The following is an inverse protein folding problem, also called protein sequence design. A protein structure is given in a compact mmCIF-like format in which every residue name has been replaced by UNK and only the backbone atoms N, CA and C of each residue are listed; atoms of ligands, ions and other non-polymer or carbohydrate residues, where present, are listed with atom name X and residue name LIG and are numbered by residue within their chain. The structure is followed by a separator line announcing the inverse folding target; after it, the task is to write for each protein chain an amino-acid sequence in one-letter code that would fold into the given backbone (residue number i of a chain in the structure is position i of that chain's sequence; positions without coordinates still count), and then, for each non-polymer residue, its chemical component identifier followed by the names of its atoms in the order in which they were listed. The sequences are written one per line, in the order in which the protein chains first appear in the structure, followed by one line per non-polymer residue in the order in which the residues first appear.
data_IF_134895391059
#
_entry.id   IF_134895391059
#
_cell.length_a   1.000
_cell.length_b   1.000
_cell.length_c   1.000
_cell.angle_alpha   90.00
_cell.angle_beta   90.00
_cell.angle_gamma   90.00
#
_symmetry.space_group_name_H-M   'P 1'
#
loop_
_entity.id
_entity.type
_entity.pdbx_description
1 polymer ?
#
# COMPACT_ATOMS: atom_id res chain seq x y z
N UNK A 1 -18.46 56.42 -35.88
CA UNK A 1 -19.76 56.59 -36.77
C UNK A 1 -21.17 56.03 -35.62
N UNK A 2 -22.22 56.53 -35.64
CA UNK A 2 -22.73 56.26 -34.55
C UNK A 2 -23.65 55.30 -34.84
N UNK A 3 -24.64 54.64 -33.67
CA UNK A 3 -25.44 54.61 -32.22
C UNK A 3 -26.47 53.69 -32.49
N UNK A 4 -26.60 52.90 -30.88
CA UNK A 4 -28.28 52.81 -30.38
C UNK A 4 -29.12 52.09 -31.16
N UNK A 5 -29.88 51.00 -30.45
CA UNK A 5 -30.98 50.87 -30.53
C UNK A 5 -30.84 49.21 -29.87
N UNK A 6 -31.34 49.16 -28.24
CA UNK A 6 -32.53 48.69 -27.62
C UNK A 6 -33.08 47.79 -28.36
N UNK A 7 -34.01 47.07 -26.42
CA UNK A 7 -34.44 46.14 -26.04
C UNK A 7 -35.94 46.19 -26.54
N UNK A 8 -36.81 45.21 -25.92
CA UNK A 8 -36.92 44.52 -24.31
C UNK A 8 -37.96 42.97 -24.46
N UNK A 9 -37.93 42.83 -23.13
CA UNK A 9 -38.70 42.15 -22.11
C UNK A 9 -38.49 40.37 -23.00
N UNK A 10 -38.47 39.48 -21.72
CA UNK A 10 -38.30 39.25 -20.91
C UNK A 10 -39.16 37.76 -20.07
N UNK A 11 -38.23 37.19 -18.69
CA UNK A 11 -39.14 36.63 -18.15
C UNK A 11 -38.43 36.00 -17.18
N UNK A 12 -38.62 36.51 -15.55
CA UNK A 12 -38.31 35.23 -14.77
C UNK A 12 -37.87 33.64 -14.17
N UNK A 13 -37.00 33.76 -13.32
CA UNK A 13 -37.21 32.29 -12.38
C UNK A 13 -35.60 32.05 -12.50
N UNK A 14 -34.92 32.68 -11.21
CA UNK A 14 -34.20 31.96 -10.12
C UNK A 14 -34.24 30.74 -9.21
N UNK A 15 -33.48 29.36 -9.10
CA UNK A 15 -33.84 28.88 -7.84
C UNK A 15 -33.68 28.85 -6.46
N UNK A 16 -34.54 28.91 -5.46
CA UNK A 16 -34.46 29.51 -4.55
C UNK A 16 -34.35 27.72 -3.72
N UNK A 17 -33.33 28.00 -3.15
CA UNK A 17 -32.84 26.46 -1.94
C UNK A 17 -33.99 26.42 -1.13
N UNK A 18 -34.37 25.28 -0.37
CA UNK A 18 -34.58 24.38 1.30
C UNK A 18 -35.63 23.30 1.09
N UNK A 19 -34.66 22.83 1.90
CA UNK A 19 -35.16 22.04 3.06
C UNK A 19 -36.14 20.30 2.23
N UNK A 20 -35.07 19.24 2.18
CA UNK A 20 -36.21 17.92 2.48
C UNK A 20 -35.87 17.65 3.93
N UNK A 21 -37.05 16.77 4.54
CA UNK A 21 -37.75 17.08 5.86
C UNK A 21 -37.43 14.80 5.94
N UNK A 22 -37.15 14.99 7.33
CA UNK A 22 -37.25 13.62 7.94
C UNK A 22 -38.44 12.47 7.86
N UNK A 23 -37.94 11.66 8.01
CA UNK A 23 -38.94 10.10 7.82
C UNK A 23 -39.34 9.93 7.11
N UNK A 24 -39.36 8.15 6.91
CA UNK A 24 -39.73 7.00 7.74
C UNK A 24 -39.53 5.98 7.06
N UNK A 25 -39.02 5.07 8.07
CA UNK A 25 -38.49 3.55 8.21
C UNK A 25 -40.18 2.67 7.49
N UNK A 26 -40.41 2.06 6.86
CA UNK A 26 -41.28 0.84 6.55
C UNK A 26 -41.00 -0.55 7.96
N UNK A 27 -41.87 -0.85 8.86
CA UNK A 27 -42.15 -1.94 9.45
C UNK A 27 -42.94 -3.34 9.07
N UNK A 28 -42.29 -4.92 8.32
CA UNK A 28 -42.92 -5.62 8.07
C UNK A 28 -43.53 -6.53 9.64
N UNK A 29 -44.57 -7.16 9.14
CA UNK A 29 -45.65 -7.97 10.29
C UNK A 29 -45.15 -8.56 11.11
N UNK A 30 -45.57 -8.86 11.96
CA UNK A 30 -46.08 -10.21 12.88
C UNK A 30 -46.27 -11.37 12.74
N UNK A 31 -45.73 -12.47 13.43
CA UNK A 31 -46.76 -13.53 13.83
C UNK A 31 -46.19 -14.14 15.22
N UNK A 32 -47.54 -13.78 15.96
CA UNK A 32 -47.86 -14.70 17.24
C UNK A 32 -47.42 -16.49 17.60
N UNK A 33 -47.01 -16.86 18.50
CA UNK A 33 -47.46 -16.84 19.86
C UNK A 33 -47.36 -17.73 21.10
N UNK A 34 -47.38 -16.72 22.69
CA UNK A 34 -47.29 -18.17 23.79
C UNK A 34 -46.41 -17.91 24.73
N UNK A 35 -46.33 -17.06 25.91
CA UNK A 35 -46.25 -17.61 26.95
C UNK A 35 -44.93 -17.09 27.88
N UNK A 36 -45.19 -16.14 28.63
CA UNK A 36 -44.38 -16.04 30.06
C UNK A 36 -44.81 -17.01 31.34
N UNK A 37 -44.27 -17.13 32.29
CA UNK A 37 -44.27 -15.94 33.37
C UNK A 37 -42.34 -15.46 33.82
N UNK A 38 -42.22 -14.77 33.93
CA UNK A 38 -41.80 -13.72 35.03
C UNK A 38 -41.22 -14.51 36.52
N UNK A 39 -39.93 -14.49 36.63
CA UNK A 39 -39.87 -14.26 38.23
C UNK A 39 -38.42 -12.99 37.96
N UNK A 40 -38.60 -12.06 39.19
CA UNK A 40 -37.98 -11.57 39.24
C UNK A 40 -37.05 -11.59 40.40
N UNK A 41 -36.39 -11.58 41.38
CA UNK A 41 -35.21 -11.81 42.79
C UNK A 41 -33.95 -11.16 43.08
N UNK A 42 -34.28 -10.30 44.24
CA UNK A 42 -33.19 -9.74 44.07
C UNK A 42 -31.89 -10.02 45.19
N UNK A 43 -30.86 -9.78 45.19
CA UNK A 43 -30.13 -9.39 46.65
C UNK A 43 -29.48 -10.52 47.40
N UNK A 44 -28.22 -10.60 47.50
CA UNK A 44 -27.69 -10.65 48.85
C UNK A 44 -26.17 -11.18 48.42
N UNK A 45 -25.41 -10.29 49.17
CA UNK A 45 -23.76 -10.42 49.30
C UNK A 45 -23.92 -10.94 50.87
N UNK A 46 -23.05 -11.36 51.83
CA UNK A 46 -21.35 -11.97 50.95
C UNK A 46 -21.17 -13.04 52.19
N UNK A 47 -20.41 -14.10 52.15
CA UNK A 47 -19.88 -14.98 53.26
C UNK A 47 -18.38 -16.01 52.48
N UNK A 48 -17.13 -14.76 52.92
CA UNK A 48 -16.20 -16.22 52.84
C UNK A 48 -16.11 -17.19 53.90
N UNK A 49 -16.03 -18.92 53.90
CA UNK A 49 -15.61 -19.38 54.21
C UNK A 49 -14.94 -20.56 53.68
N UNK A 50 -13.17 -20.39 54.21
CA UNK A 50 -12.26 -21.39 53.97
C UNK A 50 -12.49 -22.76 54.51
N UNK A 51 -13.17 -23.59 53.51
CA UNK A 51 -12.31 -24.86 54.05
C UNK A 51 -11.35 -25.82 52.82
N UNK A 52 -10.14 -25.84 53.67
CA UNK A 52 -9.57 -27.02 52.81
C UNK A 52 -9.83 -27.89 53.16
N UNK A 53 -9.78 -29.27 52.21
CA UNK A 53 -9.73 -30.83 52.25
C UNK A 53 -8.64 -31.26 50.66
N UNK A 54 -7.87 -31.77 51.25
CA UNK A 54 -6.96 -32.14 50.14
C UNK A 54 -7.37 -33.36 49.29
N UNK A 55 -6.22 -33.59 48.35
CA UNK A 55 -6.42 -34.54 47.62
C UNK A 55 -7.39 -34.41 46.67
N UNK A 56 -6.67 -34.41 45.00
CA UNK A 56 -5.74 -35.31 44.81
C UNK A 56 -5.10 -34.35 43.24
N UNK A 57 -3.74 -34.33 43.24
CA UNK A 57 -2.75 -34.07 42.46
C UNK A 57 -3.37 -35.08 40.47
N UNK A 58 -3.78 -33.81 40.26
CA UNK A 58 -4.42 -33.92 38.59
C UNK A 58 -3.18 -33.52 37.74
N UNK A 59 -1.77 -34.29 37.48
CA UNK A 59 -0.95 -33.68 36.64
C UNK A 59 -1.55 -33.74 35.33
N UNK A 60 -2.28 -33.13 34.84
CA UNK A 60 -2.98 -33.08 33.19
C UNK A 60 -3.17 -30.99 32.91
N UNK A 61 -3.26 -30.64 33.70
CA UNK A 61 -3.12 -28.83 33.79
C UNK A 61 -2.27 -28.32 32.81
N UNK A 62 -0.90 -28.76 32.97
CA UNK A 62 -0.16 -27.77 32.91
C UNK A 62 0.80 -28.27 31.38
N UNK A 63 0.65 -29.37 31.07
CA UNK A 63 0.75 -29.67 29.10
C UNK A 63 -0.21 -28.84 28.44
N UNK A 64 -1.49 -29.19 28.65
CA UNK A 64 -2.17 -28.08 27.59
C UNK A 64 -2.37 -26.67 27.76
N UNK A 65 -1.90 -25.71 29.08
CA UNK A 65 -1.21 -24.24 28.91
C UNK A 65 -0.15 -24.15 28.18
N UNK A 66 0.69 -24.80 28.04
CA UNK A 66 2.03 -24.99 27.28
C UNK A 66 1.90 -24.74 26.30
N UNK A 67 0.83 -26.38 25.57
CA UNK A 67 0.33 -26.24 23.95
C UNK A 67 0.10 -25.42 23.53
N UNK A 68 -1.27 -24.85 24.44
CA UNK A 68 -1.74 -23.38 24.15
C UNK A 68 -0.86 -21.83 23.72
N UNK A 69 -0.48 -21.85 24.71
CA UNK A 69 1.04 -21.06 24.64
C UNK A 69 2.09 -20.90 23.04
N UNK A 70 2.01 -22.16 22.85
CA UNK A 70 2.61 -22.59 21.67
C UNK A 70 1.98 -22.50 20.11
N UNK A 71 0.77 -23.25 20.53
CA UNK A 71 -0.17 -22.68 19.28
C UNK A 71 -0.07 -21.80 18.92
N UNK A 72 -0.93 -20.79 19.92
CA UNK A 72 -0.84 -19.33 19.31
C UNK A 72 0.40 -18.62 19.45
N UNK A 73 1.49 -19.00 20.27
CA UNK A 73 2.76 -18.03 19.33
C UNK A 73 3.62 -18.42 17.82
N UNK A 74 2.79 -20.15 17.33
CA UNK A 74 3.05 -20.12 16.20
C UNK A 74 2.09 -19.48 15.36
N UNK A 75 0.91 -19.47 15.96
CA UNK A 75 -0.19 -18.74 14.74
C UNK A 75 0.34 -17.52 14.89
N UNK A 76 0.41 -16.98 15.88
CA UNK A 76 1.19 -15.09 16.03
C UNK A 76 2.58 -15.11 15.08
N UNK A 77 3.52 -15.79 14.85
CA UNK A 77 4.38 -16.35 13.94
C UNK A 77 4.40 -16.11 12.89
N UNK A 78 3.24 -17.27 12.10
CA UNK A 78 2.96 -17.75 11.03
C UNK A 78 2.14 -15.76 10.48
N UNK A 79 1.53 -15.66 11.25
CA UNK A 79 0.99 -13.86 10.54
C UNK A 79 1.58 -13.31 10.38
N UNK A 80 2.79 -13.27 11.32
CA UNK A 80 4.11 -12.03 10.56
C UNK A 80 4.07 -12.21 9.29
N UNK A 81 4.45 -11.30 8.67
CA UNK A 81 5.15 -11.12 7.41
C UNK A 81 6.61 -10.98 7.53
N UNK A 82 7.17 -12.07 7.46
CA UNK A 82 8.19 -12.42 7.51
C UNK A 82 9.35 -11.83 6.46
N UNK A 83 10.83 -11.92 7.40
CA UNK A 83 11.52 -11.16 7.37
C UNK A 83 13.08 -11.98 6.56
N UNK A 84 13.63 -11.61 5.35
CA UNK A 84 15.01 -12.25 4.80
C UNK A 84 15.81 -11.15 4.32
N UNK A 85 17.13 -11.63 4.72
CA UNK A 85 18.34 -10.99 4.11
C UNK A 85 18.64 -11.54 2.42
N UNK A 86 18.75 -10.33 1.44
CA UNK A 86 19.26 -10.35 0.18
C UNK A 86 20.53 -9.93 0.30
N UNK A 87 21.63 -10.64 0.02
CA UNK A 87 22.82 -10.62 0.34
C UNK A 87 23.33 -10.01 -1.20
N UNK A 88 23.58 -8.56 -1.42
CA UNK A 88 24.38 -8.55 -2.70
C UNK A 88 25.50 -8.47 -3.14
N UNK A 89 26.46 -9.06 -1.95
CA UNK A 89 27.58 -9.86 -2.59
C UNK A 89 27.72 -11.04 -3.15
N UNK A 90 26.58 -11.88 -2.68
CA UNK A 90 26.48 -13.36 -3.36
C UNK A 90 26.36 -13.16 -4.85
N UNK A 91 26.41 -13.87 -5.92
CA UNK A 91 26.45 -14.16 -7.12
C UNK A 91 24.44 -13.94 -7.64
N UNK A 92 24.09 -13.08 -8.33
CA UNK A 92 22.65 -12.89 -8.36
C UNK A 92 22.04 -14.61 -8.41
N UNK A 93 22.09 -15.20 -8.65
CA UNK A 93 21.37 -16.23 -8.63
C UNK A 93 21.19 -17.33 -7.39
N UNK A 94 21.90 -16.60 -6.49
CA UNK A 94 22.36 -17.69 -5.20
C UNK A 94 21.40 -16.64 -4.06
N UNK A 95 21.35 -15.14 -4.49
CA UNK A 95 20.80 -14.22 -3.26
C UNK A 95 19.26 -14.46 -2.80
N UNK A 96 18.29 -15.19 -2.94
CA UNK A 96 17.03 -15.43 -3.19
C UNK A 96 17.05 -17.09 -2.60
N UNK A 97 18.03 -17.53 -3.07
CA UNK A 97 17.52 -19.07 -3.03
C UNK A 97 17.38 -19.51 -1.44
N UNK A 98 17.75 -19.22 -0.51
CA UNK A 98 16.81 -19.25 0.82
C UNK A 98 15.32 -19.16 1.24
N UNK A 99 15.08 -17.99 0.63
CA UNK A 99 13.22 -17.55 0.34
C UNK A 99 12.95 -18.10 -0.60
N UNK A 100 13.35 -18.39 -1.39
CA UNK A 100 12.47 -19.21 -2.86
C UNK A 100 12.38 -20.84 -2.39
N UNK A 101 13.15 -21.24 -1.61
CA UNK A 101 13.11 -22.55 -0.92
C UNK A 101 12.16 -22.60 0.01
N UNK A 102 11.84 -21.73 1.25
CA UNK A 102 11.38 -21.65 2.64
C UNK A 102 9.71 -21.67 1.62
N UNK A 103 9.66 -20.41 0.56
CA UNK A 103 8.19 -20.02 -0.11
C UNK A 103 7.72 -21.23 -1.52
N UNK A 104 8.23 -22.21 -1.56
CA UNK A 104 8.17 -22.88 -2.98
C UNK A 104 6.75 -23.61 -2.46
N UNK A 105 6.34 -24.57 -1.81
CA UNK A 105 5.33 -24.62 -1.66
C UNK A 105 3.91 -23.75 -2.03
N UNK A 106 4.02 -22.73 -1.42
CA UNK A 106 3.31 -21.63 -1.66
C UNK A 106 3.34 -20.70 -2.72
N UNK A 107 4.35 -20.16 -3.35
CA UNK A 107 4.75 -20.05 -4.48
C UNK A 107 4.09 -20.80 -5.51
N UNK A 108 4.21 -22.14 -5.61
CA UNK A 108 3.57 -22.85 -6.56
C UNK A 108 2.06 -23.03 -6.78
N UNK A 109 1.74 -22.85 -5.64
CA UNK A 109 -0.19 -23.26 -5.33
C UNK A 109 -0.37 -21.47 -6.08
N UNK A 110 0.23 -20.64 -6.23
CA UNK A 110 -0.60 -19.33 -7.23
C UNK A 110 -0.33 -19.61 -8.03
N UNK A 111 0.64 -20.42 -8.65
CA UNK A 111 0.35 -20.38 -10.37
C UNK A 111 -0.58 -20.57 -10.78
N UNK A 112 -1.72 -21.17 -10.62
CA UNK A 112 -3.17 -20.88 -11.31
C UNK A 112 -3.88 -19.38 -11.60
N UNK A 113 -3.15 -19.05 -10.78
CA UNK A 113 -4.14 -17.43 -10.80
C UNK A 113 -3.25 -16.71 -11.66
N UNK A 114 -2.18 -16.78 -12.65
CA UNK A 114 -2.19 -16.63 -13.81
C UNK A 114 -3.37 -16.83 -15.13
N UNK A 115 -3.59 -17.57 -14.79
CA UNK A 115 -4.75 -18.40 -15.83
C UNK A 115 -5.93 -17.54 -15.43
N UNK A 116 -6.32 -17.18 -14.54
CA UNK A 116 -7.28 -16.23 -13.62
C UNK A 116 -7.25 -15.12 -14.16
N UNK A 117 -5.88 -14.77 -14.37
CA UNK A 117 -6.00 -12.85 -14.93
C UNK A 117 -5.87 -13.24 -16.62
N UNK A 118 -5.34 -13.99 -17.01
CA UNK A 118 -5.01 -14.58 -18.49
C UNK A 118 -6.82 -14.82 -19.17
N UNK A 119 -7.56 -15.46 -18.29
CA UNK A 119 -9.16 -15.84 -18.35
C UNK A 119 -10.07 -14.35 -18.63
N UNK A 120 -9.65 -13.61 -17.74
CA UNK A 120 -10.13 -11.94 -18.25
C UNK A 120 -9.90 -11.54 -19.20
N UNK A 121 -9.13 -11.29 -19.90
CA UNK A 121 -8.02 -11.08 -21.26
C UNK A 121 -9.15 -11.56 -22.32
N UNK A 122 -9.04 -13.16 -22.29
CA UNK A 122 -8.88 -14.30 -23.16
C UNK A 122 -10.27 -15.59 -22.86
N UNK A 123 -11.05 -15.06 -23.22
CA UNK A 123 -12.64 -16.03 -22.67
C UNK A 123 -12.18 -18.00 -23.51
N UNK A 124 -11.26 -17.60 -24.54
CA UNK A 124 -11.35 -18.79 -25.55
C UNK A 124 -10.16 -19.52 -24.95
N UNK A 125 -10.57 -20.97 -24.13
CA UNK A 125 -9.43 -21.73 -23.94
C UNK A 125 -8.02 -22.32 -24.70
N UNK A 126 -8.51 -22.84 -25.46
CA UNK A 126 -7.48 -22.55 -26.80
C UNK A 126 -6.47 -21.70 -26.84
N UNK A 127 -6.98 -20.41 -27.37
CA UNK A 127 -6.28 -19.34 -27.40
C UNK A 127 -5.54 -19.08 -25.81
N UNK A 128 -5.82 -19.31 -24.77
CA UNK A 128 -4.89 -19.44 -23.53
C UNK A 128 -3.94 -20.18 -23.58
N UNK A 129 -4.06 -21.39 -24.33
CA UNK A 129 -3.16 -23.09 -24.32
C UNK A 129 -2.26 -22.42 -25.62
N UNK A 130 -2.63 -21.29 -26.58
CA UNK A 130 -1.31 -21.49 -27.69
C UNK A 130 -0.54 -19.79 -26.87
N UNK A 131 -0.85 -18.79 -26.00
CA UNK A 131 -0.60 -18.16 -24.81
C UNK A 131 0.24 -18.17 -24.19
N UNK A 132 -0.26 -19.32 -23.62
CA UNK A 132 0.77 -20.37 -22.37
C UNK A 132 1.77 -21.09 -22.97
N UNK A 133 2.15 -21.64 -24.38
CA UNK A 133 3.55 -22.33 -24.97
C UNK A 133 3.96 -20.82 -25.31
N UNK A 134 3.23 -20.48 -25.88
CA UNK A 134 4.11 -19.08 -26.35
C UNK A 134 4.91 -17.84 -25.28
N UNK A 135 4.05 -17.85 -24.44
CA UNK A 135 5.22 -17.35 -22.93
C UNK A 135 5.68 -18.13 -22.70
N UNK A 136 5.68 -19.43 -22.69
CA UNK A 136 7.11 -20.58 -21.78
C UNK A 136 8.31 -20.42 -23.23
N UNK A 137 7.97 -19.94 -24.09
CA UNK A 137 8.97 -19.92 -25.11
C UNK A 137 9.68 -18.79 -24.93
N UNK A 138 9.10 -17.94 -24.96
CA UNK A 138 9.15 -16.00 -25.15
C UNK A 138 9.54 -15.51 -23.82
N UNK A 139 8.89 -15.53 -22.68
CA UNK A 139 9.32 -15.09 -21.40
C UNK A 139 9.99 -16.03 -20.67
N UNK A 140 11.38 -15.51 -21.05
CA UNK A 140 12.56 -16.40 -20.58
C UNK A 140 13.64 -15.47 -19.57
N UNK A 141 13.68 -14.20 -19.75
CA UNK A 141 14.17 -12.80 -19.06
C UNK A 141 13.42 -11.80 -18.98
N UNK A 142 14.15 -10.98 -17.83
CA UNK A 142 13.64 -9.40 -17.99
C UNK A 142 14.69 -8.46 -18.12
N UNK A 143 14.64 -7.29 -18.25
CA UNK A 143 15.94 -6.52 -18.82
C UNK A 143 17.03 -6.44 -17.94
N UNK A 144 17.23 -5.98 -17.10
CA UNK A 144 18.74 -6.57 -15.78
C UNK A 144 18.91 -8.21 -16.14
N UNK A 145 19.62 -8.33 -16.51
CA UNK A 145 20.76 -9.22 -16.32
C UNK A 145 20.59 -10.15 -15.51
N UNK A 146 21.07 -8.78 -14.12
CA UNK A 146 21.43 -9.51 -12.45
C UNK A 146 19.69 -10.09 -12.11
N UNK A 147 18.80 -9.40 -12.50
CA UNK A 147 17.75 -9.60 -12.22
C UNK A 147 17.20 -11.07 -12.75
N UNK A 148 17.63 -11.23 -13.91
CA UNK A 148 16.96 -12.34 -14.71
C UNK A 148 17.66 -13.39 -13.92
N UNK A 149 19.43 -13.08 -13.62
CA UNK A 149 20.04 -14.70 -12.53
C UNK A 149 18.95 -14.41 -11.10
N UNK A 150 18.54 -13.87 -10.80
CA UNK A 150 18.22 -13.88 -9.56
C UNK A 150 16.90 -14.65 -9.78
N UNK A 151 16.17 -14.30 -11.00
CA UNK A 151 14.91 -14.79 -11.16
C UNK A 151 15.00 -16.25 -11.59
N UNK A 152 16.14 -16.70 -12.30
CA UNK A 152 16.95 -17.97 -12.55
C UNK A 152 16.79 -18.85 -11.54
N UNK A 153 17.78 -18.19 -10.28
CA UNK A 153 17.82 -18.82 -9.14
C UNK A 153 16.51 -19.33 -8.49
N UNK A 154 15.76 -18.51 -8.17
CA UNK A 154 14.26 -18.88 -7.71
C UNK A 154 13.56 -19.58 -7.94
N UNK A 155 13.49 -19.96 -9.71
CA UNK A 155 12.89 -21.07 -10.59
C UNK A 155 13.77 -21.85 -10.02
N UNK A 156 14.66 -22.77 -10.13
CA UNK A 156 15.51 -23.63 -10.01
C UNK A 156 15.20 -23.98 -7.89
N UNK A 157 15.14 -23.10 -7.20
CA UNK A 157 15.08 -23.33 -5.80
C UNK A 157 13.41 -23.74 -5.75
N UNK A 158 12.76 -22.92 -6.18
CA UNK A 158 10.76 -23.31 -6.04
C UNK A 158 10.50 -24.04 -6.74
N UNK A 159 11.18 -24.66 -7.79
CA UNK A 159 10.41 -25.31 -8.74
C UNK A 159 9.10 -24.51 -9.87
N UNK A 160 9.17 -23.64 -9.43
CA UNK A 160 8.41 -21.98 -10.30
C UNK A 160 8.49 -21.92 -11.98
N UNK A 161 7.95 -22.06 -12.86
CA UNK A 161 8.37 -22.34 -14.24
C UNK A 161 8.86 -20.54 -14.75
N UNK A 162 9.83 -20.41 -15.30
CA UNK A 162 10.47 -18.83 -15.39
C UNK A 162 9.77 -18.12 -15.86
N UNK A 163 8.89 -18.90 -17.03
CA UNK A 163 7.65 -17.75 -17.69
C UNK A 163 6.90 -17.10 -16.85
N UNK A 164 6.61 -17.70 -15.91
CA UNK A 164 5.65 -17.04 -14.44
C UNK A 164 6.55 -16.23 -14.04
N UNK A 165 7.41 -16.53 -13.47
CA UNK A 165 8.38 -15.46 -12.23
C UNK A 165 8.32 -14.35 -13.14
N UNK A 166 8.20 -14.47 -14.70
CA UNK A 166 9.11 -13.37 -15.78
C UNK A 166 7.72 -12.64 -15.57
N UNK A 167 6.39 -12.71 -15.84
CA UNK A 167 5.20 -13.01 -15.83
C UNK A 167 4.93 -11.66 -14.83
N UNK A 168 5.41 -12.41 -13.52
CA UNK A 168 4.91 -12.08 -12.28
C UNK A 168 5.72 -10.56 -12.04
N UNK A 169 6.88 -10.68 -12.45
CA UNK A 169 7.46 -9.54 -12.04
C UNK A 169 7.77 -8.01 -12.97
N UNK A 170 5.93 -8.45 -14.26
CA UNK A 170 6.02 -7.61 -15.42
C UNK A 170 4.53 -7.16 -15.41
N UNK A 171 3.84 -8.07 -14.45
CA UNK A 171 2.37 -7.58 -14.21
C UNK A 171 1.70 -6.26 -13.07
N UNK A 172 2.39 -6.88 -11.66
CA UNK A 172 2.30 -6.30 -10.88
C UNK A 172 2.51 -4.90 -10.58
N UNK A 173 3.16 -4.22 -11.56
CA UNK A 173 3.04 -2.88 -11.52
C UNK A 173 1.97 -2.26 -12.42
N UNK A 174 1.22 -3.31 -13.22
CA UNK A 174 -0.18 -2.71 -13.72
C UNK A 174 -1.59 -3.27 -13.46
N UNK A 175 -1.24 -3.67 -11.89
CA UNK A 175 -2.97 -4.79 -11.44
C UNK A 175 -3.22 -4.00 -10.66
N UNK A 176 -2.67 -3.30 -9.47
CA UNK A 176 -2.52 -2.97 -7.92
C UNK A 176 -3.28 -1.37 -7.66
N UNK A 177 -4.34 -1.47 -6.92
CA UNK A 177 -5.03 -0.74 -6.30
C UNK A 177 -3.88 -0.50 -4.70
N UNK A 178 -3.95 1.10 -4.84
CA UNK A 178 -3.05 1.65 -3.72
C UNK A 178 -3.71 2.70 -3.26
N UNK A 179 -3.48 2.93 -1.49
CA UNK A 179 -3.57 4.21 -1.03
C UNK A 179 -2.26 4.79 -0.31
N UNK A 180 -1.68 5.73 -1.10
CA UNK A 180 0.01 6.46 -1.06
C UNK A 180 0.11 7.58 -0.69
N UNK A 181 1.32 7.86 0.27
CA UNK A 181 1.60 9.37 0.40
C UNK A 181 2.31 9.62 1.50
N UNK A 182 2.90 10.76 1.79
CA UNK A 182 3.29 11.20 3.49
C UNK A 182 2.62 12.22 3.89
N UNK A 183 3.07 12.31 5.38
CA UNK A 183 2.27 13.00 6.06
C UNK A 183 3.66 13.36 7.40
N UNK A 184 3.93 14.94 8.29
CA UNK A 184 4.49 15.10 8.69
C UNK A 184 4.21 14.19 10.13
N UNK A 185 5.09 13.38 10.66
CA UNK A 185 4.68 12.68 12.02
C UNK A 185 5.56 13.41 13.03
N UNK A 186 5.10 13.23 14.24
CA UNK A 186 6.22 13.12 15.62
C UNK A 186 6.37 11.65 15.90
N UNK A 187 7.50 10.96 15.80
CA UNK A 187 7.96 9.51 16.11
C UNK A 187 8.10 9.62 17.33
N UNK A 188 7.87 8.23 17.82
CA UNK A 188 7.62 7.20 19.04
C UNK A 188 9.12 7.52 19.27
N UNK A 189 9.09 7.70 20.64
CA UNK A 189 10.25 7.80 21.65
C UNK A 189 11.16 9.06 21.47
N UNK A 190 10.71 10.01 20.98
CA UNK A 190 11.10 11.23 21.37
C UNK A 190 10.63 11.67 22.70
N UNK A 191 10.17 11.55 23.60
CA UNK A 191 9.41 12.06 24.41
C UNK A 191 10.11 12.12 25.61
N UNK A 192 11.48 11.89 25.83
CA UNK A 192 12.58 11.30 26.59
C UNK A 192 13.49 11.93 26.35
N UNK A 193 14.15 12.78 25.63
CA UNK A 193 15.39 13.51 26.30
C UNK A 193 15.34 14.94 26.91
N UNK A 194 15.87 15.22 28.34
CA UNK A 194 15.97 16.75 28.76
C UNK A 194 15.69 17.70 27.62
N UNK A 195 16.44 17.49 26.69
CA UNK A 195 16.41 18.38 25.46
C UNK A 195 15.35 19.01 25.16
N UNK A 196 14.33 18.01 25.24
CA UNK A 196 12.64 18.12 24.81
C UNK A 196 12.26 18.92 25.41
N UNK A 197 12.54 19.15 26.92
CA UNK A 197 11.68 20.47 27.69
C UNK A 197 12.55 21.43 27.24
N UNK A 198 13.46 22.14 26.32
CA UNK A 198 14.26 23.17 26.34
C UNK A 198 14.20 23.34 24.75
N UNK A 199 13.84 22.85 23.80
CA UNK A 199 13.95 23.08 22.43
C UNK A 199 13.36 24.24 21.91
N UNK A 200 13.50 24.88 21.65
CA UNK A 200 13.23 26.24 20.67
C UNK A 200 12.80 26.02 19.46
N UNK A 201 11.95 27.06 18.54
CA UNK A 201 10.86 26.07 17.62
C UNK A 201 11.61 25.56 16.23
N UNK A 202 13.38 25.74 16.10
CA UNK A 202 14.08 25.21 15.55
C UNK A 202 14.74 24.01 15.73
N UNK A 203 14.14 23.72 17.26
CA UNK A 203 14.76 21.89 17.71
C UNK A 203 13.42 21.05 17.49
N UNK A 204 12.31 21.87 17.53
CA UNK A 204 11.04 20.93 17.46
C UNK A 204 10.76 20.64 15.27
N UNK A 205 11.20 21.29 15.00
CA UNK A 205 10.89 21.35 13.39
C UNK A 205 12.38 20.09 13.15
N UNK A 206 13.14 19.89 13.56
CA UNK A 206 14.34 18.63 13.69
C UNK A 206 13.92 17.34 14.50
N UNK A 207 12.94 17.27 15.40
CA UNK A 207 12.67 15.98 15.49
C UNK A 207 11.18 15.30 14.64
N UNK A 208 10.39 16.33 14.37
CA UNK A 208 9.05 15.58 13.19
C UNK A 208 9.89 15.99 12.17
N UNK A 209 9.12 14.26 10.95
CA UNK A 209 10.15 14.33 9.81
C UNK A 209 8.66 13.52 9.30
N UNK A 210 8.71 13.56 7.58
CA UNK A 210 8.01 12.89 6.32
C UNK A 210 7.96 11.23 7.13
N UNK A 211 6.95 10.88 7.23
CA UNK A 211 6.60 9.62 7.04
C UNK A 211 5.45 8.87 5.51
N UNK A 212 6.32 8.06 5.40
CA UNK A 212 5.35 7.17 4.03
C UNK A 212 4.71 6.23 4.32
N UNK A 213 3.19 6.59 4.54
CA UNK A 213 2.24 5.68 4.51
C UNK A 213 1.44 5.00 3.15
N UNK A 214 1.46 3.40 3.38
CA UNK A 214 1.00 3.08 2.03
C UNK A 214 0.69 1.62 2.53
N UNK A 215 -1.04 1.49 1.72
CA UNK A 215 -1.51 0.20 1.14
C UNK A 215 -1.78 -0.60 -0.16
N UNK A 216 -1.82 -1.43 -0.14
CA UNK A 216 -1.28 -2.00 -1.74
C UNK A 216 -2.55 -3.26 -1.71
N UNK A 217 -3.54 -2.95 -2.49
CA UNK A 217 -4.71 -3.88 -3.07
C UNK A 217 -4.90 -4.48 -4.09
N UNK A 218 -5.76 -5.67 -3.98
CA UNK A 218 -6.06 -6.73 -5.14
C UNK A 218 -6.91 -7.85 -4.78
N UNK A 219 -7.60 -8.16 -5.70
CA UNK A 219 -8.60 -9.00 -5.21
C UNK A 219 -8.39 -10.81 -5.86
N UNK A 220 -6.69 -10.96 -5.14
CA UNK A 220 -6.40 -12.19 -5.34
C UNK A 220 -5.29 -12.64 -3.61
N UNK A 221 -6.25 -12.75 -2.77
CA UNK A 221 -5.89 -12.77 -1.57
C UNK A 221 -4.97 -13.60 -1.47
N UNK A 222 -5.11 -14.78 -2.42
CA UNK A 222 -3.63 -16.17 -2.25
C UNK A 222 -2.07 -14.99 -2.34
N UNK A 223 -2.31 -14.06 -3.29
CA UNK A 223 -0.89 -14.08 -2.62
C UNK A 223 -0.50 -12.97 -1.82
N UNK A 224 -1.13 -13.00 -0.71
CA UNK A 224 -0.77 -12.44 0.93
C UNK A 224 0.44 -13.19 1.28
N UNK A 225 -0.08 -14.72 0.94
CA UNK A 225 0.69 -15.98 1.71
C UNK A 225 2.08 -16.22 1.25
N UNK A 226 2.37 -15.50 0.20
CA UNK A 226 3.87 -14.96 -0.33
C UNK A 226 4.51 -13.66 0.17
N UNK A 227 3.58 -13.05 0.88
CA UNK A 227 4.35 -11.47 1.27
C UNK A 227 5.36 -11.80 2.27
N UNK A 228 6.41 -11.20 1.95
CA UNK A 228 8.03 -10.72 2.77
C UNK A 228 8.40 -9.43 2.79
N UNK A 229 9.16 -9.18 4.16
CA UNK A 229 10.10 -7.93 3.90
C UNK A 229 11.32 -8.85 3.55
N UNK A 230 11.73 -7.31 2.37
CA UNK A 230 13.43 -8.08 2.41
C UNK A 230 14.05 -6.92 2.92
N UNK A 231 15.22 -7.30 3.63
CA UNK A 231 16.54 -6.89 3.47
C UNK A 231 17.97 -6.82 2.64
N UNK A 232 17.92 -5.51 2.19
CA UNK A 232 19.30 -5.67 1.73
C UNK A 232 20.33 -5.70 1.84
N UNK A 233 21.72 -6.40 2.16
CA UNK A 233 22.79 -6.27 2.40
C UNK A 233 24.49 -6.15 1.92
N UNK A 234 25.19 -6.04 1.92
CA UNK A 234 26.22 -6.66 1.19
C UNK A 234 27.63 -6.74 2.41
N UNK A 235 27.79 -8.06 2.38
CA UNK A 235 28.16 -9.12 3.51
C UNK A 235 29.87 -8.99 3.34
N UNK A 236 30.49 -8.68 2.02
CA UNK A 236 31.92 -8.25 1.44
C UNK A 236 32.26 -6.92 1.82
N UNK A 237 31.12 -5.88 2.51
CA UNK A 237 31.27 -4.52 2.38
C UNK A 237 31.72 -4.50 3.94
N UNK A 238 32.67 -2.95 4.44
CA UNK A 238 33.33 -2.63 5.55
C UNK A 238 32.08 -3.10 6.68
N UNK A 239 30.72 -2.69 6.19
CA UNK A 239 29.73 -2.75 7.04
C UNK A 239 28.57 -4.01 6.58
N UNK A 240 28.87 -5.00 7.11
CA UNK A 240 28.07 -6.37 6.60
C UNK A 240 26.75 -6.36 7.18
N UNK A 241 26.79 -5.82 7.96
CA UNK A 241 25.51 -5.93 8.89
C UNK A 241 24.43 -4.44 8.28
N UNK A 242 25.01 -3.84 7.94
CA UNK A 242 23.94 -2.31 7.46
C UNK A 242 23.32 -2.49 6.20
N UNK A 243 21.91 -2.26 6.51
CA UNK A 243 20.71 -2.76 5.79
C UNK A 243 21.00 -1.33 4.64
N UNK A 244 20.92 -1.90 3.47
CA UNK A 244 21.39 -0.83 2.33
C UNK A 244 19.81 -0.17 2.08
N UNK A 245 18.83 -0.93 1.90
CA UNK A 245 17.42 -0.55 1.85
C UNK A 245 16.19 -2.07 2.73
N UNK A 246 15.24 -1.47 2.41
CA UNK A 246 14.09 -2.55 2.40
C UNK A 246 13.01 -2.30 1.78
N UNK A 247 12.42 -3.57 1.54
CA UNK A 247 11.39 -3.56 0.35
C UNK A 247 10.16 -4.37 1.00
N UNK A 248 8.70 -4.20 1.34
CA UNK A 248 7.55 -4.70 1.35
C UNK A 248 7.40 -5.31 0.05
N UNK A 249 7.53 -7.02 -0.28
CA UNK A 249 7.22 -7.62 -2.00
C UNK A 249 6.62 -8.77 -1.34
N UNK A 250 7.00 -9.48 -2.79
CA UNK A 250 5.90 -11.36 -2.61
C UNK A 250 7.08 -11.60 -3.18
N UNK A 251 7.11 -13.21 -2.51
CA UNK A 251 8.25 -14.04 -2.76
C UNK A 251 8.21 -14.59 -4.39
N UNK A 252 9.14 -14.08 -4.57
CA UNK A 252 8.93 -14.87 -6.51
C UNK A 252 9.65 -12.97 -7.23
N UNK A 253 8.99 -12.19 -6.19
CA UNK A 253 9.21 -10.58 -7.20
C UNK A 253 10.35 -9.95 -6.71
N UNK A 254 11.50 -9.68 -7.70
CA UNK A 254 12.81 -8.75 -7.75
C UNK A 254 12.77 -7.04 -7.77
N UNK A 255 11.48 -6.88 -8.28
CA UNK A 255 11.14 -5.43 -8.51
C UNK A 255 11.39 -4.64 -7.20
N UNK A 256 10.89 -3.59 -7.37
CA UNK A 256 10.03 -2.87 -6.12
C UNK A 256 9.13 -2.05 -6.51
N UNK A 257 7.73 -2.93 -5.56
CA UNK A 257 6.61 -1.15 -5.53
C UNK A 257 6.82 -0.75 -4.21
N UNK A 258 7.34 -1.20 -3.00
CA UNK A 258 7.58 -0.59 -2.17
C UNK A 258 9.02 -0.55 -0.90
N UNK A 259 9.48 0.46 -1.29
CA UNK A 259 10.93 0.35 -0.52
C UNK A 259 11.28 1.27 0.34
N UNK A 260 12.17 1.17 1.24
CA UNK A 260 12.51 2.08 2.28
C UNK A 260 14.00 1.87 2.37
N UNK A 261 14.80 2.93 2.29
CA UNK A 261 16.16 3.30 3.06
C UNK A 261 16.47 5.15 3.72
N UNK A 262 17.44 4.98 3.83
CA UNK A 262 17.86 6.04 4.38
C UNK A 262 17.65 7.24 3.76
N UNK A 263 17.34 7.97 4.02
CA UNK A 263 16.73 9.53 2.97
C UNK A 263 15.71 9.43 2.05
N UNK A 264 14.98 8.26 1.85
CA UNK A 264 14.08 7.89 0.92
C UNK A 264 13.25 6.47 0.85
N UNK A 265 12.27 6.68 0.40
CA UNK A 265 11.48 5.69 0.59
C UNK A 265 10.78 5.98 -0.93
N UNK A 266 10.26 5.11 -1.28
CA UNK A 266 8.59 4.88 -2.87
C UNK A 266 8.18 3.94 -2.70
N UNK A 267 7.55 4.04 -3.36
CA UNK A 267 6.22 3.17 -3.67
C UNK A 267 5.82 3.74 -4.92
N UNK A 268 4.79 2.35 -5.67
CA UNK A 268 4.67 2.38 -7.37
C UNK A 268 2.81 2.45 -6.86
N UNK A 269 2.01 3.07 -7.54
CA UNK A 269 0.55 3.09 -7.81
C UNK A 269 0.40 2.72 -9.15
N UNK A 270 -0.53 1.76 -9.30
CA UNK A 270 -1.24 1.77 -10.90
C UNK A 270 -1.70 2.96 -11.49
N UNK A 271 -1.67 3.10 -12.60
CA UNK A 271 -2.30 4.33 -13.20
C UNK A 271 -2.68 3.73 -14.59
N UNK A 272 -4.57 3.74 -14.75
CA UNK A 272 -5.45 2.88 -15.85
C UNK A 272 -5.23 4.23 -17.36
N UNK A 273 -4.73 5.18 -17.05
CA UNK A 273 -5.18 6.34 -17.94
C UNK A 273 -3.57 6.74 -18.72
N UNK A 274 -3.62 7.22 -19.78
CA UNK A 274 -2.64 7.83 -20.34
C UNK A 274 -2.83 8.76 -21.42
N UNK A 275 -1.95 9.96 -21.53
CA UNK A 275 -2.05 10.72 -22.55
C UNK A 275 -1.34 10.51 -23.81
N UNK A 276 -0.31 9.65 -23.56
CA UNK A 276 0.62 9.58 -25.25
C UNK A 276 -0.07 8.55 -26.04
N UNK A 277 0.40 7.93 -27.22
CA UNK A 277 -0.20 7.37 -28.12
C UNK A 277 0.01 6.27 -28.05
N UNK A 278 -1.47 5.47 -27.66
CA UNK A 278 -1.61 3.95 -27.68
C UNK A 278 -0.68 2.74 -28.37
N UNK A 279 -0.87 3.03 -29.17
CA UNK A 279 0.07 2.31 -30.34
C UNK A 279 2.00 2.85 -29.87
N UNK A 280 2.08 3.69 -29.08
CA UNK A 280 3.55 3.69 -28.69
C UNK A 280 3.87 3.04 -27.33
N UNK A 281 2.53 3.18 -26.73
CA UNK A 281 2.52 2.44 -25.00
C UNK A 281 2.34 1.18 -25.36
N UNK A 282 1.83 0.60 -26.65
CA UNK A 282 2.08 -0.79 -26.79
C UNK A 282 3.11 -1.12 -27.20
N UNK A 283 3.65 -0.58 -27.93
CA UNK A 283 5.38 -1.13 -28.53
C UNK A 283 6.08 -0.88 -27.54
N UNK A 284 5.82 -0.08 -26.66
CA UNK A 284 6.60 0.14 -25.09
C UNK A 284 6.47 -1.19 -23.96
N UNK A 285 5.29 -1.34 -23.96
CA UNK A 285 4.84 -2.47 -22.88
C UNK A 285 5.14 -4.12 -23.59
N UNK A 286 5.07 -4.28 -24.83
CA UNK A 286 5.95 -5.16 -25.92
C UNK A 286 7.32 -5.23 -25.52
N UNK A 287 7.78 -4.50 -25.58
CA UNK A 287 9.54 -4.55 -25.83
C UNK A 287 9.87 -4.69 -23.76
N UNK A 288 9.16 -4.12 -23.37
CA UNK A 288 9.05 -4.74 -21.59
C UNK A 288 8.99 -5.93 -21.33
N UNK A 289 7.69 -6.59 -22.22
CA UNK A 289 7.55 -7.97 -21.61
C UNK A 289 8.41 -9.09 -22.62
N UNK A 290 9.37 -8.18 -23.42
CA UNK A 290 10.41 -9.26 -24.39
C UNK A 290 11.84 -9.21 -23.57
N UNK A 291 12.05 -8.34 -22.67
CA UNK A 291 13.15 -8.13 -21.92
C UNK A 291 14.03 -7.31 -22.45
N UNK A 292 13.63 -6.58 -23.13
CA UNK A 292 14.37 -5.67 -23.88
C UNK A 292 14.06 -3.96 -23.30
N UNK A 293 13.44 -3.51 -22.82
CA UNK A 293 12.75 -2.54 -21.92
C UNK A 293 12.78 -2.90 -20.19
N UNK A 294 13.23 -2.05 -19.81
CA UNK A 294 13.05 -1.97 -18.19
C UNK A 294 11.18 -2.01 -17.97
N UNK A 295 10.69 -2.88 -16.57
CA UNK A 295 9.97 -2.30 -15.84
C UNK A 295 10.43 -0.92 -15.04
N UNK A 296 8.99 -0.43 -14.59
CA UNK A 296 9.33 0.56 -13.61
C UNK A 296 9.21 0.18 -12.36
N UNK A 297 9.16 -1.14 -11.95
CA UNK A 297 9.60 -1.66 -10.90
C UNK A 297 10.88 -1.78 -10.69
N UNK A 298 11.26 -2.30 -11.65
CA UNK A 298 12.98 -2.22 -12.29
C UNK A 298 13.86 -0.89 -11.55
N UNK A 299 13.36 -0.59 -12.59
CA UNK A 299 13.99 1.09 -12.49
C UNK A 299 13.89 1.49 -10.93
N UNK A 300 13.37 1.50 -10.58
CA UNK A 300 12.71 1.80 -9.01
C UNK A 300 14.11 1.52 -8.01
N UNK A 301 14.09 -0.28 -8.36
CA UNK A 301 14.93 -0.78 -7.26
C UNK A 301 16.52 -0.46 -7.86
N UNK A 302 16.69 -0.39 -9.09
CA UNK A 302 18.01 -0.22 -9.35
C UNK A 302 18.60 1.31 -8.97
N UNK A 303 17.13 2.40 -8.84
CA UNK A 303 17.50 3.41 -8.18
C UNK A 303 17.84 3.83 -6.71
N UNK A 304 16.80 2.73 -5.79
CA UNK A 304 17.03 2.76 -4.64
C UNK A 304 18.58 1.99 -3.97
N UNK A 305 18.79 0.84 -4.72
CA UNK A 305 20.20 0.46 -4.85
C UNK A 305 21.38 1.07 -4.92
N UNK A 306 21.33 1.76 -5.82
CA UNK A 306 22.57 2.70 -6.36
C UNK A 306 22.04 4.35 -6.32
N UNK A 307 20.94 4.78 -5.45
CA UNK A 307 20.95 6.19 -4.58
C UNK A 307 22.15 6.58 -4.03
N UNK A 308 22.58 7.52 -4.54
CA UNK A 308 23.79 8.85 -3.84
C UNK A 308 23.63 9.19 -2.25
N UNK A 309 24.38 8.94 -1.51
CA UNK A 309 23.88 9.80 0.15
C UNK A 309 24.22 11.19 -0.06
N UNK A 310 22.72 11.53 0.27
CA UNK A 310 22.54 13.07 0.57
C UNK A 310 21.11 13.80 0.67
N UNK A 311 21.24 15.16 0.66
CA UNK A 311 20.16 15.72 0.78
C UNK A 311 19.40 16.12 -0.59
N UNK A 312 19.48 16.00 -2.32
CA UNK A 312 18.76 15.72 -2.90
C UNK A 312 18.91 14.68 -3.73
N UNK A 313 18.40 13.20 -2.74
CA UNK A 313 18.63 11.71 -3.32
C UNK A 313 16.86 12.16 -4.11
N UNK A 314 16.26 12.60 -3.12
CA UNK A 314 14.47 12.84 -3.58
C UNK A 314 14.42 13.24 -5.37
N UNK A 315 14.84 14.18 -5.50
CA UNK A 315 15.29 15.17 -6.73
C UNK A 315 15.52 14.40 -7.70
N UNK A 316 16.65 14.10 -7.33
CA UNK A 316 17.59 13.26 -8.70
C UNK A 316 16.73 11.87 -8.88
N UNK A 317 16.27 11.44 -7.75
CA UNK A 317 15.29 10.14 -8.28
C UNK A 317 14.30 10.37 -9.03
N UNK A 318 13.53 11.66 -8.51
CA UNK A 318 12.27 12.22 -9.12
C UNK A 318 12.51 12.20 -11.10
N UNK A 319 13.68 13.42 -11.36
CA UNK A 319 14.29 13.81 -12.31
C UNK A 319 14.76 12.33 -12.79
N UNK A 320 15.58 11.51 -12.66
CA UNK A 320 15.57 9.81 -13.23
C UNK A 320 13.66 9.21 -13.48
N UNK A 321 13.00 9.23 -12.89
CA UNK A 321 11.64 8.62 -13.14
C UNK A 321 11.16 9.54 -14.16
N UNK A 322 10.84 10.78 -14.07
CA UNK A 322 10.72 11.83 -14.93
C UNK A 322 11.32 11.27 -16.53
N UNK A 323 12.62 11.16 -16.64
CA UNK A 323 13.22 11.32 -17.88
C UNK A 323 12.99 9.76 -18.57
N UNK A 324 12.66 8.70 -17.65
CA UNK A 324 12.80 7.30 -18.13
C UNK A 324 11.48 7.34 -18.68
N UNK A 325 11.96 6.24 -20.12
CA UNK A 325 10.61 6.31 -20.72
C UNK A 325 9.89 4.65 -19.69
N UNK A 326 8.74 4.53 -19.14
CA UNK A 326 7.87 3.87 -18.67
C UNK A 326 6.57 3.90 -18.83
N UNK A 327 6.12 2.43 -18.31
CA UNK A 327 4.56 2.54 -18.57
C UNK A 327 3.43 3.80 -17.56
N UNK A 328 2.92 4.18 -17.71
CA UNK A 328 1.93 4.94 -16.71
C UNK A 328 1.64 4.25 -15.55
N UNK A 329 2.35 5.36 -14.48
CA UNK A 329 1.70 4.77 -13.12
C UNK A 329 2.23 5.85 -11.93
N UNK A 330 1.67 5.97 -11.02
CA UNK A 330 1.96 7.44 -10.06
C UNK A 330 3.18 6.48 -9.07
N UNK A 331 4.14 7.47 -8.82
CA UNK A 331 5.28 7.02 -8.20
C UNK A 331 5.35 8.21 -7.12
N UNK A 332 5.21 7.46 -5.89
CA UNK A 332 5.34 8.34 -4.66
C UNK A 332 7.05 8.26 -3.85
N UNK A 333 7.41 9.44 -4.06
CA UNK A 333 8.57 9.35 -3.34
C UNK A 333 8.56 10.07 -2.17
N UNK A 334 9.29 10.02 -0.49
CA UNK A 334 9.26 10.79 0.45
C UNK A 334 10.23 10.60 0.91
N UNK A 335 10.99 11.35 1.77
CA UNK A 335 12.53 11.92 2.67
C UNK A 335 11.62 11.85 3.72
N UNK A 336 12.89 12.54 4.75
CA UNK A 336 12.15 12.71 6.17
C UNK A 336 11.85 14.08 6.09
N UNK A 337 11.90 15.17 4.95
CA UNK A 337 11.22 16.74 5.17
C UNK A 337 10.53 17.26 3.97
N UNK A 338 10.24 16.37 2.37
CA UNK A 338 8.90 16.44 1.74
C UNK A 338 8.58 14.94 1.01
N UNK A 339 7.36 15.03 0.93
CA UNK A 339 6.82 13.58 -0.16
C UNK A 339 6.48 14.32 -1.88
N UNK A 340 6.89 13.52 -2.62
CA UNK A 340 6.79 13.96 -3.93
C UNK A 340 5.85 13.09 -4.84
N UNK A 341 4.90 13.26 -5.48
CA UNK A 341 4.24 12.58 -6.19
C UNK A 341 3.87 12.63 -7.35
N UNK A 342 4.73 11.97 -8.57
CA UNK A 342 4.77 12.19 -9.94
C UNK A 342 4.14 10.98 -10.68
N UNK A 343 2.88 11.95 -11.42
CA UNK A 343 2.20 11.39 -12.55
C UNK A 343 2.55 11.13 -13.79
N UNK A 344 2.79 9.99 -13.66
CA UNK A 344 3.95 9.25 -14.99
C UNK A 344 3.07 9.06 -16.56
N UNK A 345 3.93 9.65 -16.94
CA UNK A 345 3.01 8.80 -18.81
C UNK A 345 4.48 8.23 -19.24
N UNK A 346 3.83 7.64 -20.66
CA UNK A 346 5.36 7.29 -21.94
C UNK A 346 6.79 7.87 -21.50
N UNK A 347 6.70 9.34 -21.21
CA UNK A 347 7.68 10.27 -21.99
C UNK A 347 7.84 11.30 -21.01
N UNK A 348 6.80 11.41 -20.24
CA UNK A 348 7.14 12.46 -19.56
C UNK A 348 6.42 12.82 -17.92
N UNK A 349 6.32 13.40 -17.08
CA UNK A 349 5.73 12.85 -15.78
C UNK A 349 5.01 14.46 -15.17
N UNK A 350 3.79 14.55 -14.63
CA UNK A 350 3.62 15.81 -13.70
C UNK A 350 4.06 15.52 -12.30
N UNK A 351 4.07 16.92 -11.83
CA UNK A 351 4.89 16.12 -10.39
C UNK A 351 4.08 17.42 -9.15
N UNK A 352 3.65 16.67 -7.89
CA UNK A 352 3.55 17.56 -7.23
C UNK A 352 4.24 17.08 -6.18
N UNK A 353 4.29 18.45 -4.79
CA UNK A 353 5.07 17.79 -3.61
C UNK A 353 4.31 19.07 -2.50
N UNK A 354 4.87 18.09 -1.37
CA UNK A 354 4.19 18.77 0.09
C UNK A 354 5.22 18.15 1.24
N UNK A 355 5.43 19.22 1.81
CA UNK A 355 6.17 19.63 3.43
C UNK A 355 5.38 19.10 4.58
N UNK A 356 4.39 18.45 4.66
CA UNK A 356 2.95 18.77 5.62
C UNK A 356 2.17 17.29 5.67
N UNK A 357 1.49 17.09 4.06
CA UNK A 357 0.36 15.96 3.58
C UNK A 357 0.15 16.12 1.89
N UNK A 358 0.29 14.95 1.78
CA UNK A 358 -0.08 14.77 0.53
C UNK A 358 -0.60 13.31 0.44
N UNK A 359 -1.31 12.89 -0.11
CA UNK A 359 -2.21 11.47 0.10
C UNK A 359 -2.39 11.25 -1.79
N UNK A 360 -2.25 10.68 -2.38
CA UNK A 360 -2.21 9.79 -3.73
C UNK A 360 -2.89 8.19 -3.64
N UNK A 361 -3.99 8.34 -4.33
CA UNK A 361 -4.57 7.00 -4.87
C UNK A 361 -4.20 6.44 -6.53
N UNK A 362 -5.17 6.36 -6.94
CA UNK A 362 -5.28 5.05 -8.47
C UNK A 362 -5.76 6.50 -9.37
N UNK A 363 -5.77 7.48 -9.29
CA UNK A 363 -6.96 8.79 -10.56
C UNK A 363 -5.72 9.84 -10.36
N UNK A 364 -6.29 10.34 -12.02
CA UNK A 364 -5.32 11.43 -12.45
C UNK A 364 -5.37 12.27 -11.58
N UNK A 365 -4.49 13.13 -11.54
CA UNK A 365 -4.68 15.22 -10.49
C UNK A 365 -5.39 15.61 -11.32
N UNK A 366 -6.43 16.65 -10.51
CA UNK A 366 -7.33 17.19 -10.95
C UNK A 366 -6.80 17.99 -12.40
N UNK A 367 -7.43 18.59 -13.22
CA UNK A 367 -7.01 19.15 -14.03
C UNK A 367 -6.76 20.67 -13.51
N UNK A 368 -5.81 21.45 -13.93
CA UNK A 368 -5.29 22.73 -13.41
C UNK A 368 -6.32 23.85 -14.16
N UNK A 369 -6.48 23.76 -15.18
CA UNK A 369 -8.19 24.56 -15.76
C UNK A 369 -9.28 23.73 -15.67
N UNK A 370 -10.37 24.38 -15.85
CA UNK A 370 -11.58 23.86 -15.36
C UNK A 370 -12.00 23.73 -16.80
N UNK A 371 -12.05 24.69 -17.91
CA UNK A 371 -12.04 24.84 -18.98
C UNK A 371 -11.59 23.54 -19.94
N UNK A 372 -10.30 23.19 -19.77
CA UNK A 372 -10.21 21.55 -20.31
C UNK A 372 -11.33 20.22 -20.02
N UNK A 373 -11.73 20.51 -20.39
CA UNK A 373 -13.58 19.83 -20.25
C UNK A 373 -13.30 18.26 -19.71
N UNK A 374 -13.84 18.60 -18.25
CA UNK A 374 -13.74 17.33 -17.92
C UNK A 374 -13.36 15.92 -18.12
N UNK A 375 -11.81 15.82 -18.27
CA UNK A 375 -11.39 14.33 -18.72
C UNK A 375 -12.22 13.04 -18.12
N UNK A 376 -13.12 12.52 -19.10
CA UNK A 376 -13.75 11.08 -18.80
C UNK A 376 -12.50 10.30 -18.29
N UNK A 377 -12.66 10.06 -17.34
CA UNK A 377 -11.50 8.89 -16.60
C UNK A 377 -12.06 7.79 -16.32
N UNK A 378 -12.29 7.45 -17.68
CA UNK A 378 -13.00 5.70 -18.75
C UNK A 378 -12.07 4.94 -18.11
N UNK A 379 -12.13 4.80 -16.87
CA UNK A 379 -11.21 3.79 -16.50
C UNK A 379 -12.26 1.90 -17.22
N UNK A 380 -11.69 2.03 -18.29
CA UNK A 380 -11.91 0.48 -19.02
C UNK A 380 -11.78 -0.89 -19.03
N UNK A 381 -10.62 -0.74 -18.17
CA UNK A 381 -9.73 -1.69 -17.81
C UNK A 381 -11.00 -2.56 -16.46
N UNK A 382 -11.74 -3.30 -17.06
CA UNK A 382 -12.12 -4.01 -16.26
C UNK A 382 -11.05 -5.39 -15.79
N UNK A 383 -10.33 -5.36 -15.23
CA UNK A 383 -9.40 -6.33 -14.58
C UNK A 383 -9.89 -6.45 -13.21
N UNK A 384 -9.86 -8.03 -13.09
CA UNK A 384 -10.19 -8.73 -11.86
C UNK A 384 -10.02 -8.37 -10.52
N UNK A 385 -11.25 -7.23 -10.07
CA UNK A 385 -10.68 -6.88 -8.96
C UNK A 385 -10.53 -4.98 -8.65
N UNK A 386 -10.82 -4.96 -9.50
CA UNK A 386 -10.72 -3.18 -9.91
C UNK A 386 -11.80 -2.85 -10.71
N UNK A 387 -13.58 -3.35 -10.68
CA UNK A 387 -14.42 -2.73 -11.12
C UNK A 387 -15.03 -1.76 -9.91
N UNK A 388 -15.33 -0.89 -10.73
CA UNK A 388 -15.03 1.16 -9.82
C UNK A 388 -14.57 1.14 -9.23
N UNK A 389 -12.74 0.69 -9.84
CA UNK A 389 -11.68 1.79 -9.09
C UNK A 389 -11.11 3.05 -9.37
N UNK A 390 -12.17 3.61 -9.68
CA UNK A 390 -12.16 5.25 -9.89
C UNK A 390 -12.78 5.56 -8.72
N UNK A 391 -14.33 5.21 -8.62
CA UNK A 391 -14.87 5.73 -7.36
C UNK A 391 -14.50 5.31 -6.07
N UNK A 392 -13.86 4.06 -5.97
CA UNK A 392 -12.80 3.57 -4.53
C UNK A 392 -11.88 3.99 -4.65
N UNK A 393 -11.15 4.52 -5.46
CA UNK A 393 -9.84 5.83 -5.86
C UNK A 393 -10.12 6.83 -5.50
N UNK A 394 -11.29 7.72 -5.50
CA UNK A 394 -11.47 8.71 -5.24
C UNK A 394 -12.02 8.72 -3.83
N UNK A 395 -12.95 7.74 -3.40
CA UNK A 395 -13.70 7.92 -1.77
C UNK A 395 -11.89 7.64 -0.80
N UNK A 396 -11.00 6.45 -1.17
CA UNK A 396 -10.61 6.76 -0.12
C UNK A 396 -9.28 7.80 -0.28
N UNK A 397 -9.23 8.56 -1.06
CA UNK A 397 -7.55 9.63 -1.23
C UNK A 397 -8.93 10.78 -0.29
N UNK A 398 -10.31 10.72 -0.10
CA UNK A 398 -11.24 11.61 0.53
C UNK A 398 -10.99 11.33 1.38
N UNK A 399 -11.05 9.86 2.06
CA UNK A 399 -11.27 9.62 3.50
C UNK A 399 -9.89 10.09 4.14
N UNK A 400 -8.27 9.74 3.63
CA UNK A 400 -7.88 10.31 4.34
C UNK A 400 -7.18 12.17 4.02
N UNK A 401 -7.85 12.64 3.01
CA UNK A 401 -8.17 13.84 3.02
C UNK A 401 -9.03 14.87 4.30
N UNK A 402 -10.22 13.91 4.59
CA UNK A 402 -10.78 14.28 5.37
C UNK A 402 -10.43 14.42 7.44
N UNK A 403 -9.92 13.06 7.07
CA UNK A 403 -8.90 12.82 8.13
C UNK A 403 -7.85 13.97 8.71
N UNK A 404 -7.39 14.68 7.54
CA UNK A 404 -5.83 15.18 7.38
C UNK A 404 -6.41 16.48 7.72
N UNK A 405 -7.46 17.02 7.02
CA UNK A 405 -8.32 18.27 7.12
C UNK A 405 -8.78 18.28 8.78
N UNK A 406 -9.81 17.61 9.27
CA UNK A 406 -10.21 17.78 10.76
C UNK A 406 -8.99 17.55 12.09
N UNK A 407 -7.80 17.14 11.28
CA UNK A 407 -6.61 17.40 12.80
C UNK A 407 -6.05 19.08 12.20
N UNK A 408 -5.75 19.75 11.21
CA UNK A 408 -5.40 20.85 10.87
C UNK A 408 -6.68 21.43 11.44
N UNK A 409 -7.84 21.76 11.34
CA UNK A 409 -8.78 22.49 12.05
C UNK A 409 -8.89 22.05 13.44
N UNK A 410 -8.58 21.13 13.96
CA UNK A 410 -8.61 20.99 15.47
C UNK A 410 -7.59 21.98 15.75
N UNK A 411 -6.57 21.29 15.78
CA UNK A 411 -4.77 22.12 16.13
C UNK A 411 -5.06 23.67 15.63
N UNK A 412 -5.68 24.19 14.33
CA UNK A 412 -5.97 25.70 14.25
C UNK A 412 -7.00 26.18 15.48
N UNK A 413 -7.58 25.89 15.58
CA UNK A 413 -8.43 26.17 16.81
C UNK A 413 -7.62 26.12 18.68
N UNK A 414 -7.20 25.45 18.88
CA UNK A 414 -6.01 25.47 19.70
C UNK A 414 -5.39 26.30 19.62
N UNK A 415 -4.54 26.25 18.24
CA UNK A 415 -3.49 27.42 18.46
C UNK A 415 -4.15 29.21 18.47
N UNK A 416 -5.03 29.26 18.47
CA UNK A 416 -5.51 30.46 18.44
C UNK A 416 -5.56 31.19 19.96
N UNK A 417 -5.13 30.14 20.63
CA UNK A 417 -5.30 30.20 21.91
C UNK A 417 -4.06 30.23 23.33
N UNK A 418 -3.30 29.86 21.82
CA UNK A 418 -1.76 29.90 22.44
C UNK A 418 -0.81 30.20 21.16
N UNK A 419 0.04 31.24 21.70
CA UNK A 419 1.36 31.78 20.82
C UNK A 419 2.36 31.36 20.88
N UNK A 420 2.13 30.76 19.65
CA UNK A 420 2.85 29.62 19.16
C UNK A 420 2.59 29.03 18.23
N UNK A 421 2.79 28.94 17.00
CA UNK A 421 2.30 28.41 15.59
C UNK A 421 3.60 26.91 15.36
N UNK A 422 3.55 25.80 16.23
CA UNK A 422 4.49 24.45 15.35
C UNK A 422 3.05 24.20 14.21
N UNK A 423 3.94 23.50 13.63
CA UNK A 423 3.70 22.44 12.24
C UNK A 423 2.63 21.58 12.74
N UNK A 424 1.58 21.38 12.09
CA UNK A 424 0.55 20.40 11.93
C UNK A 424 1.46 19.19 11.40
N UNK A 425 1.92 18.66 12.40
CA UNK A 425 1.67 16.95 12.65
C UNK A 425 1.33 15.95 13.01
N UNK A 426 1.50 14.86 12.79
CA UNK A 426 0.51 13.56 13.23
C UNK A 426 1.75 12.41 14.27
N UNK A 427 0.93 12.21 15.14
CA UNK A 427 1.72 10.87 16.04
C UNK A 427 1.69 9.96 15.35
N UNK A 428 2.47 8.83 15.32
CA UNK A 428 2.51 7.67 14.65
C UNK A 428 1.90 6.78 15.09
N UNK A 429 0.84 6.76 15.69
CA UNK A 429 0.00 5.55 16.68
C UNK A 429 -1.21 6.09 15.71
N UNK A 430 -1.68 7.63 15.55
CA UNK A 430 -2.95 8.16 14.65
C UNK A 430 -2.75 7.76 13.07
N UNK A 431 -1.35 8.00 12.73
CA UNK A 431 -1.32 7.70 11.48
C UNK A 431 -1.55 6.48 11.24
N UNK A 432 -1.17 5.11 12.12
CA UNK A 432 -1.42 3.78 11.95
C UNK A 432 -3.11 3.71 11.88
N UNK A 433 -3.47 4.24 12.63
CA UNK A 433 -5.09 4.05 12.48
C UNK A 433 -5.71 4.81 11.57
N UNK A 434 -4.61 5.84 10.81
CA UNK A 434 -5.20 6.30 9.46
C UNK A 434 -5.58 5.07 8.57
N UNK A 435 -4.50 4.71 8.09
CA UNK A 435 -4.09 3.59 7.40
C UNK A 435 -4.70 2.20 7.58
N UNK A 436 -5.26 2.00 8.63
CA UNK A 436 -5.74 0.92 9.03
C UNK A 436 -7.44 0.90 9.13
N UNK A 437 -8.15 2.09 8.91
CA UNK A 437 -9.70 3.01 9.09
C UNK A 437 -10.00 2.50 7.24
N UNK A 438 -11.29 1.65 7.34
CA UNK A 438 -11.70 1.55 6.34
C UNK A 438 -12.13 2.96 5.75
N UNK A 439 -12.54 3.35 4.32
CA UNK A 439 -11.97 1.87 3.02
C UNK A 439 -10.80 1.76 2.89
N UNK A 440 -9.37 2.76 3.98
CA UNK A 440 -8.03 2.88 2.98
C UNK A 440 -7.74 1.56 3.06
N UNK A 441 -7.64 0.58 4.14
CA UNK A 441 -7.64 -0.78 4.38
C UNK A 441 -8.88 -1.20 4.52
N UNK A 442 -9.34 -2.80 3.08
CA UNK A 442 -10.35 -3.32 2.88
C UNK A 442 -10.30 -4.67 2.43
N UNK A 443 -10.68 -5.12 2.48
CA UNK A 443 -11.20 -6.83 2.06
C UNK A 443 -10.30 -7.43 0.67
N UNK A 444 -9.69 -6.20 -0.23
CA UNK A 444 -8.89 -6.22 -1.17
C UNK A 444 -7.12 -5.97 -0.95
N UNK A 445 -7.54 -5.34 0.57
CA UNK A 445 -5.83 -4.76 1.06
C UNK A 445 -4.98 -6.28 1.38
N UNK A 446 -3.72 -6.25 0.56
CA UNK A 446 -2.69 -6.94 0.93
C UNK A 446 -1.91 -7.30 2.00
N UNK A 447 -1.63 -6.00 2.38
CA UNK A 447 -1.13 -5.18 3.08
C UNK A 447 -0.65 -3.20 3.51
N UNK A 448 -0.86 -2.67 4.59
CA UNK A 448 -0.73 -1.67 5.04
C UNK A 448 0.24 -1.47 5.60
N UNK A 449 1.23 -0.28 5.22
CA UNK A 449 2.62 0.20 6.22
C UNK A 449 2.98 2.09 6.37
N UNK A 450 3.85 1.88 7.23
CA UNK A 450 4.35 3.17 7.60
C UNK A 450 5.87 2.88 7.28
N UNK A 451 6.16 4.18 6.68
CA UNK A 451 7.46 3.98 6.12
C UNK A 451 8.38 5.14 7.07
N UNK A 452 9.48 4.73 7.20
CA UNK A 452 10.76 6.21 7.61
C UNK A 452 12.06 6.01 6.82
N UNK A 453 11.89 7.03 6.45
CA UNK A 453 13.43 7.58 5.31
C UNK A 453 13.83 8.12 6.18
N UNK A 454 13.69 8.69 7.29
CA UNK A 454 14.70 9.27 8.10
C UNK A 454 15.80 8.53 9.09
N UNK A 455 14.87 7.23 9.10
CA UNK A 455 15.89 6.15 9.66
C UNK A 455 15.89 4.85 8.83
N UNK A 456 15.60 5.00 7.85
CA UNK A 456 15.71 3.36 6.66
C UNK A 456 14.68 2.46 6.87
N UNK A 457 13.71 2.53 7.77
CA UNK A 457 13.49 1.80 8.94
C UNK A 457 11.45 1.34 8.39
N UNK A 458 10.85 0.11 8.39
CA UNK A 458 9.45 0.14 8.33
C UNK A 458 9.21 0.40 9.65
N UNK A 459 8.08 1.05 9.66
CA UNK A 459 8.11 1.35 11.63
C UNK A 459 6.39 0.59 12.04
N UNK A 460 5.89 0.25 11.02
CA UNK A 460 4.33 -0.68 10.72
C UNK A 460 4.37 -1.17 9.68
N UNK A 461 3.79 -2.37 9.58
CA UNK A 461 3.36 -3.06 8.51
C UNK A 461 2.22 -4.02 9.23
N UNK A 462 1.41 -4.31 8.13
CA UNK A 462 0.23 -5.04 8.84
C UNK A 462 -0.10 -5.99 7.60
N UNK A 463 -0.25 -7.43 7.64
CA UNK A 463 -1.18 -8.19 6.68
C UNK A 463 -2.56 -7.40 6.34
N UNK A 464 -3.08 -7.89 5.34
CA UNK A 464 -4.51 -7.46 5.11
C UNK A 464 -5.22 -8.62 5.09
N UNK A 465 -6.54 -8.55 6.08
CA UNK A 465 -7.47 -9.84 6.69
C UNK A 465 -8.03 -10.06 5.64
N UNK A 466 -9.05 -11.67 5.47
CA UNK A 466 -9.96 -11.52 4.52
C UNK A 466 -10.85 -11.04 5.58
N UNK A 467 -12.45 -10.77 4.55
CA UNK A 467 -13.66 -10.44 5.48
C UNK A 467 -14.08 -11.77 6.09
N UNK A 468 -13.94 -13.14 5.97
CA UNK A 468 -13.69 -14.54 6.77
C UNK A 468 -13.92 -14.22 8.25
N UNK A 469 -12.69 -13.57 8.80
CA UNK A 469 -11.95 -13.25 9.68
C UNK A 469 -12.53 -12.49 10.72
N UNK A 470 -13.20 -10.90 10.18
CA UNK A 470 -14.10 -10.23 10.42
C UNK A 470 -14.94 -10.62 11.36
N UNK A 471 -16.09 -11.68 11.28
CA UNK A 471 -16.78 -12.25 11.85
C UNK A 471 -15.86 -12.69 13.12
N UNK A 472 -15.17 -12.79 13.61
CA UNK A 472 -14.62 -12.69 14.70
C UNK A 472 -13.88 -11.79 15.92
N UNK A 473 -14.05 -10.57 15.41
CA UNK A 473 -14.03 -9.35 16.02
C UNK A 473 -14.99 -8.14 16.53
N UNK A 474 -16.68 -8.98 16.97
CA UNK A 474 -17.25 -8.58 17.38
C UNK A 474 -17.91 -8.90 18.95
#
# INVERSE_FOLDING_TARGET
MKTHATQPFGNAGGPTLIRCAIGSRPAAAQQLANGCPIAVGSNSEPVFVCHALLSSYDIDGEANMASGRSAAAQAFAEDRIPTYRIDLSLPPRERYVELATDFAPRMRRITPLFDTVLASFIPWSFLRSIVRFSASLRLRRVHSHEETQELKGIAKASGVDMYFLVAFNLLLDALLGCTSGGVLTRPEGDKGSERSRQAGRRSLRRMNRMMHFRTLDWGMPELRDILVVLEFVRSASPEPEKVIMRTVSYAGFVGTLTGVRKNLSVSLNFRANHHCSTLSLRIHQALVLLGIRPSVSSILRHGLLHAEEGDAEIDNMANTIRRARATPCYVILCSGRKTVVLQKDLYDAEYRSADDFIVHTNHDFPPTDPSDGASIQNQTNFILGMEGALEESEERQDCMQKKWTALVRRRGRNAKREEGQEPVAVDEQTLRWWVQSYPIMNECTHFGCILDPGTGTIRWLERGVDDLDIENWE
#
